data_IF_541588820222
#
_entry.id   IF_541588820222
#
_cell.length_a   1.000
_cell.length_b   1.000
_cell.length_c   1.000
_cell.angle_alpha   90.00
_cell.angle_beta   90.00
_cell.angle_gamma   90.00
#
_symmetry.space_group_name_H-M   'P 1'
#
loop_
_entity.id
_entity.type
_entity.pdbx_description
1 polymer ?
#
# COMPACT_ATOMS: atom_id res chain seq x y z
N UNK A 1 -21.24 -1.91 0.31
CA UNK A 1 -21.74 -2.99 -0.52
C UNK A 1 -20.90 -3.75 -1.12
N UNK A 2 -21.23 -4.76 -1.45
CA UNK A 2 -20.57 -5.61 -2.89
C UNK A 2 -21.21 -6.11 -3.74
N UNK A 3 -21.15 -5.97 -5.29
CA UNK A 3 -21.93 -6.29 -6.26
C UNK A 3 -20.71 -7.81 -6.60
N UNK A 4 -21.48 -8.79 -6.57
CA UNK A 4 -20.44 -10.24 -6.71
C UNK A 4 -21.04 -11.26 -7.73
N UNK A 5 -20.44 -11.66 -9.01
CA UNK A 5 -20.98 -12.57 -10.32
C UNK A 5 -19.87 -13.20 -10.59
N UNK A 6 -19.58 -14.54 -10.41
CA UNK A 6 -18.66 -15.10 -10.79
C UNK A 6 -17.22 -15.00 -9.95
N UNK A 7 -16.60 -14.42 -10.32
CA UNK A 7 -15.01 -14.04 -9.63
C UNK A 7 -15.33 -12.53 -9.87
N UNK A 8 -16.37 -11.62 -10.21
CA UNK A 8 -16.14 -10.56 -9.88
C UNK A 8 -16.91 -10.11 -8.72
N UNK A 9 -16.23 -9.17 -7.86
CA UNK A 9 -16.23 -8.64 -6.93
C UNK A 9 -15.72 -6.71 -6.83
N UNK A 10 -17.03 -6.30 -6.77
CA UNK A 10 -17.07 -4.62 -6.77
C UNK A 10 -18.02 -4.58 -5.37
N UNK A 11 -16.73 -3.08 -4.83
CA UNK A 11 -17.38 -2.80 -4.07
C UNK A 11 -18.10 -1.50 -4.54
N UNK A 12 -18.75 -1.53 -3.86
CA UNK A 12 -19.59 0.01 -3.80
C UNK A 12 -19.50 1.14 -2.72
N UNK A 13 -18.89 2.31 -3.46
CA UNK A 13 -18.85 3.38 -2.59
C UNK A 13 -19.58 4.42 -3.01
N UNK A 14 -20.08 5.42 -2.27
CA UNK A 14 -20.95 6.21 -2.40
C UNK A 14 -20.36 7.07 -3.67
N UNK A 15 -19.27 7.43 -3.80
CA UNK A 15 -18.65 8.26 -4.74
C UNK A 15 -17.93 7.41 -5.96
N UNK A 16 -18.06 5.73 -6.00
CA UNK A 16 -16.65 5.30 -7.10
C UNK A 16 -17.70 3.54 -6.55
N UNK A 17 -17.16 2.65 -7.89
CA UNK A 17 -17.50 0.94 -7.87
C UNK A 17 -15.88 1.03 -8.36
N UNK A 18 -15.30 0.15 -7.36
CA UNK A 18 -13.54 -0.23 -7.35
C UNK A 18 -13.50 -1.77 -6.91
N UNK A 19 -13.02 -2.34 -7.89
CA UNK A 19 -13.14 -4.07 -7.63
C UNK A 19 -12.56 -4.51 -9.15
N UNK A 20 -12.44 -5.87 -8.43
CA UNK A 20 -11.79 -6.76 -9.94
C UNK A 20 -12.97 -6.87 -10.83
N UNK A 21 -13.22 -7.42 -11.95
CA UNK A 21 -14.23 -7.83 -12.74
C UNK A 21 -13.73 -8.21 -13.78
N UNK A 22 -14.28 -9.38 -14.18
CA UNK A 22 -14.26 -10.43 -15.22
C UNK A 22 -14.51 -9.82 -16.58
N UNK A 23 -13.13 -9.58 -17.67
CA UNK A 23 -13.56 -9.13 -19.09
C UNK A 23 -14.93 -9.46 -19.51
N UNK A 24 -14.79 -10.52 -19.48
CA UNK A 24 -16.96 -10.63 -20.10
C UNK A 24 -17.61 -9.72 -19.63
N UNK A 25 -17.99 -9.61 -18.03
CA UNK A 25 -18.68 -8.68 -17.49
C UNK A 25 -18.28 -7.00 -17.51
N UNK A 26 -17.21 -6.56 -18.24
CA UNK A 26 -16.97 -5.44 -18.47
C UNK A 26 -17.84 -4.55 -19.13
N UNK A 27 -18.27 -5.45 -20.51
CA UNK A 27 -19.43 -3.98 -21.76
C UNK A 27 -20.64 -4.34 -21.06
N UNK A 28 -21.34 -5.12 -20.22
CA UNK A 28 -22.24 -4.56 -19.64
C UNK A 28 -22.53 -4.33 -18.51
N UNK A 29 -21.42 -4.04 -17.67
CA UNK A 29 -21.44 -3.11 -16.40
C UNK A 29 -21.59 -1.59 -17.11
N UNK A 30 -20.41 -1.60 -18.45
CA UNK A 30 -20.38 0.03 -18.59
C UNK A 30 -21.13 0.32 -19.13
N UNK A 31 -21.91 -0.64 -20.02
CA UNK A 31 -23.23 -0.48 -20.58
C UNK A 31 -24.58 0.25 -19.76
N UNK A 32 -24.68 -0.21 -18.69
CA UNK A 32 -25.26 0.31 -17.37
C UNK A 32 -24.93 1.42 -17.18
N UNK A 33 -23.75 1.88 -16.53
CA UNK A 33 -23.10 3.27 -15.85
C UNK A 33 -23.63 4.01 -17.15
N UNK A 34 -22.54 3.78 -18.53
CA UNK A 34 -22.94 5.10 -19.31
C UNK A 34 -24.49 5.39 -19.87
N UNK A 35 -25.65 4.52 -19.32
CA UNK A 35 -27.11 5.22 -19.14
C UNK A 35 -27.21 5.89 -18.12
N UNK A 36 -26.71 6.12 -17.29
CA UNK A 36 -26.98 6.75 -16.05
C UNK A 36 -28.17 6.30 -15.48
N UNK A 37 -28.23 7.43 -13.96
CA UNK A 37 -29.65 7.35 -13.73
C UNK A 37 -29.81 8.55 -13.03
N UNK A 38 -30.97 8.55 -12.35
CA UNK A 38 -31.76 9.78 -11.84
C UNK A 38 -30.49 10.10 -10.30
N UNK A 39 -29.73 9.40 -10.02
CA UNK A 39 -28.86 10.10 -8.34
C UNK A 39 -27.13 9.36 -9.01
N UNK A 40 -27.26 9.29 -10.14
CA UNK A 40 -25.69 8.82 -10.31
C UNK A 40 -25.40 9.23 -12.05
N UNK A 41 -24.08 9.90 -12.20
CA UNK A 41 -23.93 9.84 -13.36
C UNK A 41 -22.32 9.27 -13.80
N UNK A 42 -22.02 8.53 -14.60
CA UNK A 42 -20.37 8.18 -14.60
C UNK A 42 -19.71 9.66 -15.22
N UNK A 43 -18.36 9.63 -14.61
CA UNK A 43 -17.92 10.74 -14.68
C UNK A 43 -16.70 10.42 -15.21
N UNK A 44 -16.06 9.32 -15.07
CA UNK A 44 -14.79 8.42 -15.52
C UNK A 44 -15.19 6.76 -15.24
N UNK A 45 -14.24 6.50 -16.53
CA UNK A 45 -13.95 4.83 -15.99
C UNK A 45 -12.38 4.76 -16.43
N UNK A 46 -11.64 3.81 -15.40
CA UNK A 46 -10.96 3.30 -15.21
C UNK A 46 -10.73 1.87 -15.28
N UNK A 47 -10.52 1.27 -16.19
CA UNK A 47 -9.88 -0.32 -16.92
C UNK A 47 -8.55 -0.57 -16.50
N UNK A 48 -7.80 -1.09 -15.30
CA UNK A 48 -6.50 -1.10 -15.28
C UNK A 48 -6.50 -2.74 -15.94
N UNK A 49 -5.55 -3.04 -17.36
CA UNK A 49 -5.54 -4.22 -18.32
C UNK A 49 -5.37 -5.11 -17.42
N UNK A 50 -4.30 -5.12 -16.34
CA UNK A 50 -3.95 -7.16 -15.60
C UNK A 50 -3.78 -6.55 -14.58
N UNK A 51 -4.91 -7.22 -14.04
CA UNK A 51 -4.84 -7.49 -12.25
C UNK A 51 -4.23 -9.06 -12.12
N UNK A 52 -3.12 -8.88 -11.12
CA UNK A 52 -2.80 -10.49 -10.61
C UNK A 52 -4.06 -11.31 -9.82
N UNK A 53 -4.48 -12.45 -10.07
CA UNK A 53 -4.75 -12.72 -9.32
C UNK A 53 -4.23 -13.89 -7.96
N UNK A 54 -3.29 -13.32 -7.57
CA UNK A 54 -2.77 -13.89 -6.66
C UNK A 54 -2.74 -14.25 -5.04
N UNK A 55 -2.39 -15.31 -4.34
CA UNK A 55 -2.30 -15.15 -3.21
C UNK A 55 -1.72 -14.31 -2.44
N UNK A 56 -1.24 -13.76 -1.51
CA UNK A 56 -0.29 -13.05 -0.78
C UNK A 56 0.86 -13.95 -1.02
N UNK A 57 0.90 -15.31 -0.91
CA UNK A 57 2.15 -16.00 -1.14
C UNK A 57 2.56 -15.80 -2.53
N UNK A 58 1.66 -16.00 -3.18
CA UNK A 58 1.91 -16.30 -4.70
C UNK A 58 2.87 -14.62 -5.02
N UNK A 59 2.20 -13.69 -4.54
CA UNK A 59 2.67 -12.50 -4.99
C UNK A 59 4.32 -12.34 -3.88
N UNK A 60 3.97 -12.58 -2.74
CA UNK A 60 5.23 -12.83 -2.12
C UNK A 60 6.51 -13.27 -3.21
N UNK A 61 6.75 -14.60 -3.52
CA UNK A 61 6.79 -15.40 -4.69
C UNK A 61 7.53 -14.87 -6.00
N UNK A 62 6.50 -13.68 -6.23
CA UNK A 62 6.67 -12.99 -7.56
C UNK A 62 7.60 -12.36 -7.47
N UNK A 63 7.17 -11.42 -6.52
CA UNK A 63 8.38 -10.38 -5.53
C UNK A 63 10.01 -10.86 -5.67
N UNK A 64 10.38 -12.16 -5.33
CA UNK A 64 11.28 -13.10 -5.05
C UNK A 64 12.17 -13.26 -6.16
N UNK A 65 11.04 -13.65 -7.24
CA UNK A 65 11.34 -13.99 -8.59
C UNK A 65 12.11 -13.11 -9.01
N UNK A 66 11.30 -11.57 -9.31
CA UNK A 66 11.58 -10.57 -9.99
C UNK A 66 12.57 -9.65 -9.34
N UNK A 67 12.72 -9.79 -8.23
CA UNK A 67 13.46 -8.60 -7.37
C UNK A 67 14.66 -8.96 -6.59
N UNK A 68 14.33 -10.23 -6.74
CA UNK A 68 15.24 -10.29 -5.14
C UNK A 68 16.88 -10.93 -4.94
N UNK A 69 17.14 -10.24 -6.71
CA UNK A 69 18.88 -10.53 -7.03
C UNK A 69 19.14 -8.60 -7.03
N UNK A 70 17.92 -8.28 -7.01
CA UNK A 70 19.16 -6.20 -7.18
C UNK A 70 17.82 -5.63 -5.96
N UNK A 71 17.36 -6.13 -5.15
CA UNK A 71 16.28 -5.79 -3.93
C UNK A 71 17.07 -4.69 -3.01
N UNK A 72 18.05 -5.58 -2.49
CA UNK A 72 18.78 -4.65 -1.67
C UNK A 72 20.14 -4.03 -2.16
N UNK A 73 20.20 -3.60 -3.62
CA UNK A 73 21.40 -2.59 -3.95
C UNK A 73 20.15 -1.69 -4.30
N UNK A 74 19.01 -1.94 -4.70
CA UNK A 74 18.26 -0.61 -5.18
C UNK A 74 17.03 -0.03 -3.87
N UNK A 75 17.58 -0.57 -2.68
CA UNK A 75 17.40 0.08 -0.68
C UNK A 75 18.31 0.81 -0.63
N UNK A 76 20.04 0.30 -0.52
CA UNK A 76 21.35 1.30 -0.80
C UNK A 76 21.07 2.30 -1.28
N UNK A 77 20.31 2.29 -2.74
CA UNK A 77 21.08 3.07 -3.35
C UNK A 77 19.86 4.57 -2.85
N UNK A 78 18.56 3.97 -2.58
CA UNK A 78 17.45 5.13 -2.25
C UNK A 78 18.13 5.49 -0.87
N UNK A 79 18.58 4.90 0.36
CA UNK A 79 18.60 5.52 0.83
C UNK A 79 20.04 6.50 0.91
N UNK A 80 21.15 6.36 0.24
CA UNK A 80 22.17 6.81 -0.46
C UNK A 80 21.68 8.07 -0.97
N UNK A 81 20.81 8.31 -1.92
CA UNK A 81 20.76 9.71 -2.81
C UNK A 81 19.29 10.52 -2.30
N UNK A 82 18.25 9.69 -1.42
CA UNK A 82 17.59 10.68 -0.97
C UNK A 82 17.30 10.96 0.65
N UNK A 83 17.16 12.29 1.07
CA UNK A 83 17.11 12.45 2.47
C UNK A 83 15.46 12.69 2.67
N UNK A 84 14.87 11.73 2.98
CA UNK A 84 13.46 11.45 3.60
C UNK A 84 13.76 10.16 4.47
N UNK A 85 12.22 10.27 5.23
CA UNK A 85 12.34 8.91 6.84
C UNK A 85 12.28 7.56 6.08
N UNK A 86 12.73 6.51 7.23
CA UNK A 86 12.79 5.15 6.79
C UNK A 86 11.78 4.77 6.13
N UNK A 87 10.50 5.01 6.14
CA UNK A 87 9.59 4.39 6.16
C UNK A 87 8.82 5.42 4.75
N UNK A 88 9.08 6.51 4.68
CA UNK A 88 8.75 6.82 3.32
C UNK A 88 9.60 6.40 2.01
N UNK A 89 11.19 5.94 2.39
CA UNK A 89 11.92 5.29 1.34
C UNK A 89 10.94 4.23 1.45
N UNK A 90 10.99 2.75 2.04
CA UNK A 90 10.42 1.82 2.49
C UNK A 90 8.85 1.80 1.27
N UNK A 91 7.99 2.57 1.68
CA UNK A 91 6.36 2.53 1.06
C UNK A 91 6.42 3.43 -0.22
N UNK A 92 7.47 4.45 -0.63
CA UNK A 92 8.54 4.40 -1.90
C UNK A 92 8.38 3.43 -2.68
N UNK A 93 9.75 2.88 -2.14
CA UNK A 93 9.75 1.33 -2.82
C UNK A 93 9.34 0.50 -3.00
N UNK A 94 8.08 -0.10 -2.35
CA UNK A 94 7.33 -0.69 -2.39
C UNK A 94 5.69 0.28 -3.31
N UNK A 95 6.17 1.29 -3.65
CA UNK A 95 4.80 1.50 -4.60
C UNK A 95 5.51 1.59 -5.89
N UNK A 96 6.78 1.42 -6.16
CA UNK A 96 7.28 1.19 -7.34
C UNK A 96 7.17 -0.52 -7.79
N UNK A 97 7.40 -1.32 -7.13
CA UNK A 97 7.31 -2.85 -7.27
C UNK A 97 5.95 -3.07 -7.27
N UNK A 98 4.60 -2.73 -6.69
CA UNK A 98 3.80 -2.81 -6.72
C UNK A 98 2.92 -3.50 -7.60
N UNK A 99 2.75 -4.69 -7.76
CA UNK A 99 1.08 -4.97 -8.83
C UNK A 99 -0.26 -5.26 -8.08
N UNK A 100 -0.80 -4.50 -9.18
CA UNK A 100 -2.28 -4.22 -8.82
C UNK A 100 -2.87 -5.98 -8.83
N UNK A 101 -3.55 -6.09 -8.04
CA UNK A 101 -3.81 -7.82 -7.47
C UNK A 101 -5.48 -7.66 -7.09
N UNK A 102 -6.33 -9.01 -7.77
CA UNK A 102 -7.84 -8.57 -7.28
C UNK A 102 -7.91 -8.73 -5.65
N UNK A 103 -7.01 -8.61 -5.15
CA UNK A 103 -7.18 -8.29 -3.36
C UNK A 103 -6.76 -7.09 -3.03
N UNK A 104 -5.88 -6.37 -3.47
CA UNK A 104 -4.87 -5.08 -3.46
C UNK A 104 -5.11 -4.25 -5.08
N UNK A 105 -6.31 -4.02 -4.96
CA UNK A 105 -6.61 -2.93 -6.61
C UNK A 105 -6.04 -1.41 -6.32
N UNK A 106 -5.70 -0.57 -4.79
CA UNK A 106 -5.87 0.71 -4.85
C UNK A 106 -4.76 1.20 -3.56
N UNK A 107 -3.39 0.88 -3.97
CA UNK A 107 -2.23 1.39 -3.07
C UNK A 107 -1.74 0.55 -2.16
N UNK A 108 -0.95 0.89 -1.11
CA UNK A 108 0.19 0.33 -0.35
C UNK A 108 -0.14 0.16 0.79
N UNK A 109 -1.07 -0.52 1.48
CA UNK A 109 -0.92 -0.65 3.44
C UNK A 109 0.58 -0.95 3.45
N UNK A 110 0.95 -0.93 4.81
CA UNK A 110 1.94 -1.59 5.40
C UNK A 110 1.90 -2.68 5.49
N UNK A 111 0.27 -3.42 5.54
CA UNK A 111 0.62 -4.88 5.56
C UNK A 111 0.22 -5.78 4.54
N UNK A 112 0.76 -4.99 2.87
CA UNK A 112 0.59 -5.29 1.48
C UNK A 112 1.81 -6.52 1.16
N UNK A 113 1.49 -7.41 0.51
CA UNK A 113 2.85 -8.07 -0.02
C UNK A 113 4.28 -7.24 -0.36
N UNK A 114 3.96 -6.50 -1.20
CA UNK A 114 4.83 -5.67 -1.61
C UNK A 114 5.82 -5.00 -0.59
N UNK A 115 5.05 -4.11 0.84
CA UNK A 115 5.23 -3.26 1.45
C UNK A 115 6.70 -4.48 2.47
N UNK A 116 5.75 -5.85 2.70
CA UNK A 116 6.69 -6.75 3.52
C UNK A 116 7.65 -7.50 2.61
N UNK A 117 7.59 -7.59 1.40
CA UNK A 117 8.58 -8.09 0.43
C UNK A 117 10.27 -6.84 0.92
N UNK A 118 9.51 -5.53 0.64
CA UNK A 118 10.53 -4.26 0.49
C UNK A 118 11.44 -4.47 1.89
N UNK A 119 10.35 -4.69 2.91
CA UNK A 119 10.97 -4.62 4.48
C UNK A 119 11.84 -5.54 5.05
N UNK A 120 11.49 -6.96 4.86
CA UNK A 120 12.47 -7.97 4.95
C UNK A 120 13.59 -7.87 4.27
N UNK A 121 13.88 -7.31 2.60
CA UNK A 121 15.20 -7.06 2.24
C UNK A 121 15.62 -5.94 3.14
N UNK A 122 15.01 -4.63 3.77
CA UNK A 122 15.60 -3.68 4.49
C UNK A 122 16.10 -4.61 5.42
N UNK A 123 15.23 -5.52 6.66
CA UNK A 123 15.65 -6.26 7.85
C UNK A 123 16.89 -6.73 7.38
N UNK A 124 17.33 -7.64 6.51
CA UNK A 124 18.57 -8.21 6.18
C UNK A 124 19.37 -7.28 5.87
N UNK A 125 19.40 -6.06 5.53
CA UNK A 125 20.37 -5.18 5.08
C UNK A 125 20.99 -4.79 6.72
N UNK A 126 19.95 -4.50 7.48
CA UNK A 126 20.73 -4.04 8.93
C UNK A 126 21.03 -5.06 9.89
N UNK A 127 20.53 -6.48 9.71
CA UNK A 127 20.99 -7.01 10.28
C UNK A 127 22.53 -7.65 9.38
N UNK A 128 22.58 -7.82 8.67
CA UNK A 128 23.92 -7.78 7.99
C UNK A 128 25.14 -6.96 8.09
N UNK A 129 24.37 -5.78 8.91
CA UNK A 129 25.40 -4.46 9.21
C UNK A 129 25.48 -3.68 7.93
N UNK A 130 24.79 -3.80 6.81
CA UNK A 130 24.90 -2.78 5.57
C UNK A 130 24.37 -1.53 5.91
N UNK A 131 23.21 -1.73 6.55
CA UNK A 131 22.79 -0.48 7.13
C UNK A 131 22.59 -0.02 8.77
N UNK A 132 22.41 1.16 9.22
CA UNK A 132 22.51 1.19 10.97
C UNK A 132 21.28 1.99 10.60
N UNK A 133 20.35 1.55 11.31
CA UNK A 133 19.44 2.37 12.13
C UNK A 133 19.70 3.12 13.43
N UNK A 134 20.25 4.68 13.79
CA UNK A 134 20.39 5.53 14.20
C UNK A 134 19.15 5.69 14.76
N UNK A 135 18.91 5.06 16.07
CA UNK A 135 17.80 5.47 17.29
C UNK A 135 18.60 6.53 17.61
N UNK A 136 17.66 7.78 17.07
CA UNK A 136 17.97 9.02 17.97
C UNK A 136 17.23 8.86 19.19
N UNK A 137 17.53 8.82 20.39
CA UNK A 137 16.78 8.93 21.62
C UNK A 137 16.15 10.83 21.53
N UNK A 138 15.00 10.67 21.01
CA UNK A 138 14.07 11.58 20.94
C UNK A 138 13.24 12.31 22.43
N UNK A 139 14.64 12.36 22.82
CA UNK A 139 13.36 13.56 24.05
C UNK A 139 13.52 12.79 25.49
N UNK A 140 14.08 13.73 26.29
CA UNK A 140 14.25 13.42 27.84
C UNK A 140 12.57 13.61 27.92
N UNK A 141 11.50 13.06 28.70
CA UNK A 141 10.53 13.46 28.77
C UNK A 141 10.75 13.87 30.14
N UNK A 142 10.70 15.76 29.92
CA UNK A 142 10.21 15.92 31.47
C UNK A 142 9.08 16.22 31.41
N UNK A 143 8.86 15.91 32.37
CA UNK A 143 7.45 15.90 33.09
C UNK A 143 7.19 16.96 34.24
N UNK A 144 7.03 18.04 33.63
CA UNK A 144 7.10 19.01 35.06
C UNK A 144 5.87 19.21 35.64
N UNK A 145 5.47 19.00 36.64
CA UNK A 145 4.29 18.55 37.87
C UNK A 145 4.79 20.16 38.86
N UNK A 146 3.70 21.29 38.84
CA UNK A 146 3.43 22.00 39.63
C UNK A 146 2.34 22.07 40.63
N UNK A 147 2.62 22.42 41.63
CA UNK A 147 1.20 22.21 42.81
C UNK A 147 0.88 23.43 43.33
N UNK A 148 -0.65 24.01 43.76
CA UNK A 148 -1.31 24.91 43.94
C UNK A 148 -0.60 25.34 45.37
N UNK A 149 -0.16 26.32 45.45
CA UNK A 149 -0.21 26.73 46.87
C UNK A 149 -1.42 27.83 47.28
N UNK A 150 -2.87 27.04 47.63
CA UNK A 150 -3.45 27.62 47.98
C UNK A 150 -3.08 27.52 49.35
N UNK A 151 -2.96 29.13 49.64
CA UNK A 151 -2.76 29.70 51.16
C UNK A 151 -4.41 29.31 51.83
N UNK A 152 -4.59 28.51 52.91
CA UNK A 152 -5.91 28.71 53.31
C UNK A 152 -6.44 30.22 53.95
N UNK A 153 -7.32 30.97 53.76
CA UNK A 153 -7.61 31.78 54.04
C UNK A 153 -8.36 31.56 55.08
#
# INVERSE_FOLDING_TARGET
MYLVKGKTRLYVHPMEISGYCETLHIPQITAILKKGGRTFRLVKDTIAEEVYSFTDEEEMEYYRARYGTCIHRNILDAFSNRRAGKEDILSMMASRINVATTSHLHGIGYDSPAYRFVHEAYDRLVNNGKLKENVREIGCCNIIMAISNTNAI
#
